data_IF_859103937778
#
_entry.id   IF_859103937778
#
_cell.length_a   1.000
_cell.length_b   1.000
_cell.length_c   1.000
_cell.angle_alpha   90.00
_cell.angle_beta   90.00
_cell.angle_gamma   90.00
#
_symmetry.space_group_name_H-M   'P 1'
#
loop_
_entity.id
_entity.type
_entity.pdbx_description
1 polymer ?
#
# COMPACT_ATOMS: atom_id res chain seq x y z
N UNK A 1 -0.44 -20.60 -1.18
CA UNK A 1 -0.96 -21.92 0.00
C UNK A 1 -1.70 -21.98 0.93
N UNK A 2 -2.66 -22.30 0.49
CA UNK A 2 -3.84 -22.48 1.41
C UNK A 2 -4.01 -22.89 2.96
N UNK A 3 -3.85 -22.68 4.03
CA UNK A 3 -4.00 -23.37 5.11
C UNK A 3 -4.19 -24.95 5.33
N UNK A 4 -5.08 -24.86 4.38
CA UNK A 4 -5.54 -26.75 4.73
C UNK A 4 -4.21 -27.34 4.04
N UNK A 5 -3.41 -26.76 2.97
CA UNK A 5 -2.78 -27.78 2.43
C UNK A 5 -1.10 -27.48 3.49
N UNK A 6 -1.08 -26.83 4.39
CA UNK A 6 0.09 -26.55 4.98
C UNK A 6 -0.17 -27.58 6.57
N UNK A 7 -1.57 -27.36 6.71
CA UNK A 7 -1.95 -28.84 8.04
C UNK A 7 -1.80 -30.17 7.20
N UNK A 8 -1.95 -30.40 5.69
CA UNK A 8 -2.11 -32.17 5.16
C UNK A 8 -0.59 -32.04 5.08
N UNK A 9 0.60 -31.20 4.82
CA UNK A 9 2.11 -31.47 4.78
C UNK A 9 2.07 -31.62 6.18
N UNK A 10 2.19 -30.81 7.14
CA UNK A 10 2.54 -31.02 8.34
C UNK A 10 2.04 -32.73 9.08
N UNK A 11 0.98 -32.93 8.79
CA UNK A 11 0.60 -34.41 9.38
C UNK A 11 0.55 -35.32 8.55
N UNK A 12 1.09 -35.18 7.06
CA UNK A 12 1.96 -36.29 6.34
C UNK A 12 3.25 -36.76 7.00
N UNK A 13 3.86 -35.32 6.92
CA UNK A 13 5.78 -35.79 7.53
C UNK A 13 5.19 -36.03 8.99
N UNK A 14 4.74 -35.72 10.03
CA UNK A 14 4.37 -36.40 11.46
C UNK A 14 4.06 -37.39 11.19
N UNK A 15 3.20 -38.24 10.21
CA UNK A 15 2.62 -39.70 10.49
C UNK A 15 4.50 -40.33 9.77
N UNK A 16 5.09 -39.45 8.70
CA UNK A 16 6.26 -40.46 8.05
C UNK A 16 6.81 -40.85 9.27
N UNK A 17 7.12 -40.16 10.07
CA UNK A 17 8.50 -40.17 11.43
C UNK A 17 6.99 -40.37 12.42
N UNK A 18 6.40 -40.95 12.80
CA UNK A 18 6.07 -41.48 13.59
C UNK A 18 5.80 -40.60 15.12
N UNK A 19 5.78 -39.56 14.66
CA UNK A 19 5.42 -38.20 15.61
C UNK A 19 4.41 -37.76 15.69
N UNK A 20 3.59 -36.78 16.86
CA UNK A 20 2.68 -36.02 17.08
C UNK A 20 2.95 -34.74 16.58
N UNK A 21 2.44 -33.80 15.93
CA UNK A 21 2.92 -32.47 15.52
C UNK A 21 1.19 -31.55 15.96
N UNK A 22 2.08 -30.57 16.48
CA UNK A 22 0.67 -29.40 16.54
C UNK A 22 1.22 -28.35 15.83
N UNK A 23 0.16 -28.02 15.00
CA UNK A 23 0.24 -26.61 13.77
C UNK A 23 -0.61 -25.67 14.20
N UNK A 24 -0.10 -24.55 14.66
CA UNK A 24 -0.87 -23.18 15.61
C UNK A 24 -0.48 -22.21 14.48
N UNK A 25 -1.56 -22.40 13.32
CA UNK A 25 -1.66 -21.29 12.62
C UNK A 25 -2.51 -20.03 13.22
N UNK A 26 -1.58 -18.89 13.46
CA UNK A 26 -1.77 -17.65 14.08
C UNK A 26 -2.29 -16.61 12.78
N UNK A 27 -3.70 -16.02 12.88
CA UNK A 27 -4.23 -15.46 11.59
C UNK A 27 -3.68 -13.64 12.44
N UNK A 28 -2.65 -13.57 11.55
CA UNK A 28 -2.44 -12.46 11.65
C UNK A 28 -1.60 -12.43 9.97
N UNK A 29 -1.61 -11.05 9.73
CA UNK A 29 -1.10 -10.54 8.51
C UNK A 29 -1.72 -9.17 7.82
N UNK A 30 -1.22 -8.49 6.91
CA UNK A 30 -1.89 -7.53 6.03
C UNK A 30 -2.56 -8.08 4.93
N UNK A 31 -3.79 -7.66 4.62
CA UNK A 31 -5.17 -7.45 3.57
C UNK A 31 -3.89 -6.60 2.49
N UNK A 32 -4.13 -6.95 1.41
CA UNK A 32 -3.74 -6.50 0.35
C UNK A 32 -4.10 -5.08 0.03
N UNK A 33 -3.33 -3.77 -0.41
CA UNK A 33 -3.38 -2.46 -0.43
C UNK A 33 -4.07 -2.32 -2.06
N UNK A 34 -5.37 -2.23 -2.08
CA UNK A 34 -5.62 -1.91 -3.66
C UNK A 34 -6.44 -0.71 -3.48
N UNK A 35 -5.57 -0.27 -4.11
CA UNK A 35 -6.04 1.45 -4.63
C UNK A 35 -7.13 1.48 -5.48
N UNK A 36 -8.36 2.15 -5.08
CA UNK A 36 -9.42 2.76 -5.39
C UNK A 36 -9.26 3.03 -7.05
N UNK A 37 -9.75 2.19 -8.39
CA UNK A 37 -9.54 2.35 -9.52
C UNK A 37 -9.87 4.58 -9.99
N UNK A 38 -11.04 4.86 -9.65
CA UNK A 38 -11.02 5.76 -10.09
C UNK A 38 -10.05 6.85 -9.22
N UNK A 39 -10.28 6.50 -8.17
CA UNK A 39 -9.28 7.74 -7.10
C UNK A 39 -7.98 7.73 -7.63
N UNK A 40 -7.39 6.38 -7.84
CA UNK A 40 -6.16 6.54 -7.97
C UNK A 40 -5.37 7.27 -9.88
N UNK A 41 -6.76 6.69 -10.58
CA UNK A 41 -6.38 7.47 -11.50
C UNK A 41 -7.06 8.80 -11.77
N UNK A 42 -7.52 9.63 -10.93
CA UNK A 42 -8.12 10.91 -10.43
C UNK A 42 -6.62 12.07 -10.58
N UNK A 43 -6.18 10.86 -9.49
CA UNK A 43 -4.68 11.43 -9.11
C UNK A 43 -3.56 11.44 -9.36
N UNK A 44 -3.77 10.60 -10.49
CA UNK A 44 -2.76 10.71 -11.20
C UNK A 44 -2.44 12.05 -12.86
N UNK A 45 -4.09 11.80 -12.56
CA UNK A 45 -3.98 13.03 -13.88
C UNK A 45 -4.07 14.23 -13.25
N UNK A 46 -4.22 14.50 -11.52
CA UNK A 46 -4.33 15.41 -11.31
C UNK A 46 -2.36 15.33 -11.13
N UNK A 47 -1.91 14.84 -10.34
CA UNK A 47 -0.11 15.11 -10.56
C UNK A 47 0.71 14.87 -11.60
N UNK A 48 0.22 14.90 -12.94
CA UNK A 48 0.80 14.72 -14.40
C UNK A 48 0.06 16.32 -15.07
N UNK A 49 -1.11 16.79 -14.60
CA UNK A 49 -1.33 18.07 -15.26
C UNK A 49 -0.64 19.40 -14.24
N UNK A 50 -0.71 19.49 -12.77
CA UNK A 50 -0.92 20.69 -12.01
C UNK A 50 0.62 20.48 -10.91
N UNK A 51 1.75 19.62 -11.14
CA UNK A 51 2.58 19.30 -10.36
C UNK A 51 3.80 18.49 -11.54
N UNK A 52 4.93 19.19 -10.73
CA UNK A 52 6.30 18.65 -11.39
C UNK A 52 6.47 17.36 -10.73
N UNK A 53 5.61 16.76 -10.50
CA UNK A 53 5.75 15.07 -10.08
C UNK A 53 6.39 13.87 -11.28
N UNK A 54 7.28 13.46 -10.73
CA UNK A 54 7.40 12.13 -12.16
C UNK A 54 7.22 10.71 -11.55
N UNK A 55 5.69 10.73 -12.55
CA UNK A 55 5.48 9.44 -11.79
C UNK A 55 5.86 8.10 -12.75
N UNK A 56 6.31 7.20 -12.17
CA UNK A 56 6.50 6.02 -12.04
C UNK A 56 5.51 4.56 -11.83
N UNK A 57 5.65 3.62 -12.75
CA UNK A 57 4.49 2.86 -12.72
C UNK A 57 5.40 1.58 -12.39
N UNK A 58 4.75 1.11 -10.93
CA UNK A 58 5.81 -0.06 -10.37
C UNK A 58 4.84 -0.86 -10.72
N UNK A 59 5.86 -2.31 -10.56
CA UNK A 59 5.12 -3.57 -10.04
C UNK A 59 4.47 -3.59 -8.85
N UNK A 60 3.66 -4.46 -8.55
CA UNK A 60 3.17 -4.75 -7.25
C UNK A 60 3.77 -5.20 -6.38
N UNK A 61 3.92 -4.52 -5.21
CA UNK A 61 4.93 -4.71 -4.41
C UNK A 61 4.59 -5.90 -3.36
N UNK A 62 5.49 -6.88 -2.97
CA UNK A 62 5.55 -8.39 -1.91
C UNK A 62 6.03 -7.46 -0.41
N UNK A 63 5.41 -6.31 0.05
CA UNK A 63 4.99 -5.98 1.27
C UNK A 63 3.80 -6.07 2.11
N UNK A 64 3.93 -6.00 3.44
CA UNK A 64 3.28 -5.94 4.08
C UNK A 64 2.79 -4.54 4.81
N UNK A 65 1.64 -4.00 4.28
CA UNK A 65 0.93 -2.53 5.02
C UNK A 65 -0.66 -2.67 5.82
N UNK A 66 -0.31 -1.80 6.95
CA UNK A 66 -1.92 -1.72 7.45
C UNK A 66 -2.75 -1.05 7.24
N UNK A 67 -2.26 0.15 6.02
CA UNK A 67 -3.04 0.49 5.03
C UNK A 67 -4.32 -0.43 4.20
N UNK A 68 -4.30 -1.53 3.74
CA UNK A 68 -4.90 -2.49 3.80
C UNK A 68 -6.16 -2.50 4.41
N UNK A 69 -6.17 -2.50 5.50
CA UNK A 69 -7.80 -2.42 6.12
C UNK A 69 -8.16 -1.21 6.30
N UNK A 70 -7.38 -0.03 6.15
CA UNK A 70 -8.08 1.30 5.81
C UNK A 70 -8.80 1.01 4.57
N UNK A 71 -8.46 0.74 3.46
CA UNK A 71 -9.07 0.36 2.06
C UNK A 71 -9.89 -0.23 2.15
N UNK A 72 -9.68 -1.36 2.65
CA UNK A 72 -10.99 -2.57 3.14
C UNK A 72 -12.63 -1.80 3.48
N UNK A 73 -12.54 -0.53 3.85
CA UNK A 73 -13.47 0.07 4.67
C UNK A 73 -13.60 1.32 3.94
N UNK A 74 -12.68 2.12 3.68
CA UNK A 74 -12.98 3.35 2.94
C UNK A 74 -12.32 3.45 1.94
N UNK A 75 -12.73 4.22 0.32
CA UNK A 75 -12.28 4.21 -0.66
C UNK A 75 -10.50 4.81 -1.03
N UNK A 76 -9.59 4.64 -0.85
CA UNK A 76 -8.22 5.73 -1.06
C UNK A 76 -7.16 4.99 -1.70
N UNK A 77 -6.10 5.48 -2.08
CA UNK A 77 -5.15 5.54 -2.54
C UNK A 77 -3.82 5.62 -1.67
N UNK A 78 -2.76 4.81 -1.85
CA UNK A 78 -1.64 4.85 -0.98
C UNK A 78 -0.44 4.67 -2.58
N UNK A 79 0.22 5.80 -1.99
CA UNK A 79 1.48 5.91 -3.24
C UNK A 79 2.48 5.85 -2.99
N UNK A 80 3.63 5.41 -3.65
CA UNK A 80 5.05 4.65 -3.07
C UNK A 80 6.07 6.34 -3.37
N UNK A 81 6.87 7.10 -2.54
CA UNK A 81 7.32 8.44 -2.79
C UNK A 81 8.68 8.00 -2.73
N UNK A 82 9.42 8.28 -3.84
CA UNK A 82 10.87 8.35 -3.88
C UNK A 82 11.57 9.29 -2.97
N UNK A 83 12.47 9.10 -2.47
CA UNK A 83 13.30 9.69 -1.38
C UNK A 83 14.67 9.79 -1.69
N UNK A 84 14.84 9.26 -2.83
CA UNK A 84 16.85 9.19 -3.32
C UNK A 84 17.80 9.32 -2.13
N UNK A 85 17.24 8.01 -1.80
CA UNK A 85 18.38 7.34 -0.86
C UNK A 85 19.14 5.96 -1.41
N UNK A 86 20.44 5.77 -1.05
CA UNK A 86 20.82 4.27 -1.73
C UNK A 86 20.70 3.18 -0.81
N UNK A 87 20.16 3.61 0.37
CA UNK A 87 19.67 2.63 1.31
C UNK A 87 18.36 2.40 1.31
N UNK A 88 17.37 0.75 0.77
CA UNK A 88 16.74 0.34 1.48
C UNK A 88 15.83 0.82 2.61
N UNK A 89 14.15 0.44 2.28
CA UNK A 89 13.71 1.13 3.53
C UNK A 89 13.85 0.11 4.29
N UNK A 90 13.35 0.63 5.85
CA UNK A 90 14.06 0.12 7.19
C UNK A 90 15.24 0.17 7.38
N UNK A 91 16.38 0.01 6.45
CA UNK A 91 17.95 0.34 6.67
C UNK A 91 18.15 1.73 7.59
N UNK A 92 19.30 0.97 8.81
CA UNK A 92 19.69 2.20 9.85
C UNK A 92 20.35 3.35 8.34
N UNK A 93 20.54 3.24 7.76
CA UNK A 93 21.31 3.94 6.93
C UNK A 93 20.55 4.68 5.94
N UNK A 94 19.09 4.95 5.98
CA UNK A 94 18.27 5.36 5.07
C UNK A 94 18.02 6.48 5.79
N UNK A 95 18.81 7.21 4.40
CA UNK A 95 18.55 8.98 5.09
C UNK A 95 17.85 9.34 3.31
N UNK A 96 16.91 10.00 3.53
CA UNK A 96 15.79 10.54 2.81
C UNK A 96 16.37 12.06 2.60
N UNK A 97 16.44 12.82 1.24
CA UNK A 97 16.70 13.74 0.83
C UNK A 97 15.88 14.77 1.18
N UNK A 98 15.78 15.40 2.07
CA UNK A 98 15.32 16.67 2.69
C UNK A 98 14.16 17.29 1.73
N UNK A 99 14.64 17.70 0.43
CA UNK A 99 13.61 18.65 -0.28
C UNK A 99 12.23 17.54 -0.63
N UNK A 100 12.34 16.03 -0.31
CA UNK A 100 11.14 15.36 -0.77
C UNK A 100 10.49 15.45 0.15
N UNK A 101 10.17 15.94 1.49
CA UNK A 101 9.69 16.43 2.39
C UNK A 101 9.12 17.40 1.90
N UNK A 102 9.35 18.57 1.65
CA UNK A 102 8.45 19.35 1.00
C UNK A 102 7.71 19.53 -0.04
N UNK A 103 8.71 18.43 -0.85
CA UNK A 103 7.86 18.09 -2.50
C UNK A 103 6.26 17.34 -1.75
N UNK A 104 6.20 16.02 -1.06
CA UNK A 104 5.60 15.25 -0.25
C UNK A 104 4.55 16.48 0.50
N UNK A 105 4.43 17.11 1.29
CA UNK A 105 3.38 18.23 1.87
C UNK A 105 2.79 18.81 0.81
N UNK A 106 3.67 19.99 -0.19
CA UNK A 106 3.09 20.41 -1.43
C UNK A 106 1.94 19.79 -2.58
N UNK A 107 2.49 18.67 -2.64
CA UNK A 107 2.07 17.93 -4.10
C UNK A 107 0.81 17.59 -3.08
N UNK A 108 0.83 16.66 -2.33
CA UNK A 108 -0.60 16.33 -1.08
C UNK A 108 -1.62 17.39 -0.81
N UNK A 109 -1.03 18.58 -0.76
CA UNK A 109 -1.71 19.58 -0.03
C UNK A 109 -2.34 20.34 -1.12
N UNK A 110 -1.88 20.21 -2.93
CA UNK A 110 -2.69 20.94 -3.62
C UNK A 110 -3.58 19.72 -3.96
N UNK A 111 -3.40 18.22 -3.93
CA UNK A 111 -4.48 17.33 -4.22
C UNK A 111 -5.76 17.40 -3.18
N UNK A 112 -5.22 17.71 -2.00
CA UNK A 112 -6.10 17.40 -1.29
C UNK A 112 -7.42 18.78 -1.56
N UNK A 113 -6.83 20.35 -1.26
CA UNK A 113 -7.48 21.09 -1.90
C UNK A 113 -7.89 21.56 -3.33
N UNK A 114 -7.94 20.53 -4.23
CA UNK A 114 -8.46 20.23 -5.72
C UNK A 114 -9.70 19.58 -4.95
N UNK A 115 -9.66 18.20 -4.74
CA UNK A 115 -10.66 17.69 -3.60
C UNK A 115 -11.56 18.54 -3.08
N UNK A 116 -11.26 19.34 -1.87
CA UNK A 116 -12.24 20.00 -1.08
C UNK A 116 -12.97 20.91 -2.40
N UNK A 117 -11.96 21.23 -2.87
CA UNK A 117 -12.68 22.43 -4.07
C UNK A 117 -14.27 21.98 -5.10
N UNK A 118 -13.55 20.79 -5.43
CA UNK A 118 -14.39 20.36 -6.51
C UNK A 118 -15.93 19.32 -5.64
N UNK A 119 -15.43 19.49 -4.19
CA UNK A 119 -16.67 18.79 -3.42
C UNK A 119 -17.61 20.08 -2.99
N UNK A 120 -17.40 20.97 -3.06
CA UNK A 120 -17.78 22.63 -2.58
C UNK A 120 -18.57 22.56 -3.17
N UNK A 121 -17.79 22.33 -4.97
CA UNK A 121 -18.92 22.53 -6.40
C UNK A 121 -19.66 21.92 -6.67
N UNK A 122 -20.12 20.37 -5.97
CA UNK A 122 -21.47 19.93 -5.73
C UNK A 122 -21.61 18.21 -6.46
N UNK A 123 -19.92 18.14 -6.95
CA UNK A 123 -19.36 16.81 -7.38
C UNK A 123 -19.71 15.70 -6.15
N UNK A 124 -20.87 14.92 -6.32
CA UNK A 124 -21.20 14.18 -5.11
C UNK A 124 -19.71 12.66 -5.24
N UNK A 125 -19.92 12.96 -3.89
CA UNK A 125 -18.70 11.67 -3.43
C UNK A 125 -19.10 10.29 -4.38
N UNK A 126 -17.73 9.55 -4.53
CA UNK A 126 -17.38 8.41 -4.86
C UNK A 126 -17.94 7.46 -4.66
N UNK A 127 -19.54 6.81 -4.48
CA UNK A 127 -19.98 5.95 -3.78
C UNK A 127 -19.52 4.37 -4.80
#
# INVERSE_FOLDING_TARGET
MTQKRLRELANGIAQSFNMEIELKLKQGGYLPVENHPKLAKELMEFFKKETKANLIDIAPAMTGEDFGYLLSKIPGVMLWLGIDSDAPLHSQKMNPDEHVLNFAVDTISQFLQFKVNRLSEGEKTIN
#
